data_IF_176619159141
#
_entry.id   IF_176619159141
#
_cell.length_a   1.000
_cell.length_b   1.000
_cell.length_c   1.000
_cell.angle_alpha   90.00
_cell.angle_beta   90.00
_cell.angle_gamma   90.00
#
_symmetry.space_group_name_H-M   'P 1'
#
loop_
_entity.id
_entity.type
_entity.pdbx_description
1 polymer ?
#
# COMPACT_ATOMS: atom_id res chain seq x y z
N UNK A 1 21.92 23.91 -6.25
CA UNK A 1 20.90 23.09 -5.79
C UNK A 1 22.11 21.71 -5.20
N UNK A 2 22.34 21.40 -4.30
CA UNK A 2 23.44 20.39 -3.43
C UNK A 2 22.86 19.40 -3.83
N UNK A 3 23.96 18.17 -4.02
CA UNK A 3 23.40 16.46 -3.53
C UNK A 3 22.08 16.22 -3.00
N UNK A 4 22.36 16.47 -1.53
CA UNK A 4 21.37 16.49 -1.02
C UNK A 4 19.77 16.63 -1.02
N UNK A 5 19.71 18.16 -1.53
CA UNK A 5 18.18 18.16 -1.77
C UNK A 5 17.98 17.65 -2.95
N UNK A 6 18.74 17.14 -3.84
CA UNK A 6 18.07 16.15 -5.01
C UNK A 6 17.99 14.88 -4.71
N UNK A 7 18.36 14.20 -3.44
CA UNK A 7 18.58 13.00 -3.60
C UNK A 7 16.92 12.84 -2.43
N UNK A 8 16.81 13.73 -1.66
CA UNK A 8 15.56 13.76 -0.96
C UNK A 8 14.37 14.59 -1.94
N UNK A 9 14.45 15.07 -3.35
CA UNK A 9 13.69 15.77 -3.85
C UNK A 9 13.51 14.04 -4.90
N UNK A 10 14.36 13.41 -5.64
CA UNK A 10 14.29 12.46 -6.35
C UNK A 10 13.49 11.06 -5.44
N UNK A 11 13.99 11.13 -3.87
CA UNK A 11 13.26 9.90 -2.85
C UNK A 11 11.65 9.91 -2.56
N UNK A 12 10.90 11.54 -2.60
CA UNK A 12 9.96 11.97 -2.49
C UNK A 12 9.24 11.37 -3.66
N UNK A 13 9.55 11.74 -4.50
CA UNK A 13 8.83 12.26 -6.25
C UNK A 13 8.74 11.16 -6.68
N UNK A 14 9.87 10.43 -6.06
CA UNK A 14 9.77 8.34 -6.77
C UNK A 14 8.93 7.72 -6.49
N UNK A 15 8.29 8.00 -5.21
CA UNK A 15 7.42 7.08 -4.45
C UNK A 15 5.63 7.58 -4.36
N UNK A 16 5.89 8.59 -4.33
CA UNK A 16 4.85 9.73 -4.72
C UNK A 16 4.26 9.83 -5.94
N UNK A 17 2.77 9.07 -5.73
CA UNK A 17 2.15 9.31 -7.34
C UNK A 17 1.67 10.71 -7.29
N UNK A 18 2.38 11.25 -8.70
CA UNK A 18 2.16 12.79 -9.22
C UNK A 18 0.81 13.13 -9.56
N UNK A 19 0.19 12.25 -10.38
CA UNK A 19 -1.11 12.49 -9.67
C UNK A 19 -2.36 11.23 -9.62
N UNK A 20 -4.04 11.23 -8.89
CA UNK A 20 -4.44 10.44 -8.68
C UNK A 20 -5.81 10.29 -9.41
N UNK A 21 -6.37 9.59 -10.27
CA UNK A 21 -8.16 9.90 -10.51
C UNK A 21 -8.89 8.91 -9.11
N UNK A 22 -10.00 9.59 -9.37
CA UNK A 22 -10.99 9.01 -7.79
C UNK A 22 -11.92 9.19 -8.40
N UNK A 23 -12.69 8.07 -8.90
CA UNK A 23 -14.31 7.78 -9.14
C UNK A 23 -15.32 7.73 -7.67
N UNK A 24 -16.65 8.62 -8.00
CA UNK A 24 -17.36 8.99 -7.26
C UNK A 24 -17.98 7.91 -6.65
N UNK A 25 -18.15 6.63 -7.71
CA UNK A 25 -18.93 5.21 -7.28
C UNK A 25 -17.79 4.02 -7.25
N UNK A 26 -17.95 2.88 -6.67
CA UNK A 26 -17.37 1.95 -7.16
C UNK A 26 -17.84 1.35 -8.69
N UNK A 27 -17.47 2.18 -9.68
CA UNK A 27 -17.55 1.54 -10.63
C UNK A 27 -16.85 1.06 -11.26
N UNK A 28 -16.71 -0.76 -11.87
CA UNK A 28 -16.12 -1.19 -12.21
C UNK A 28 -14.95 -0.40 -13.32
N UNK A 29 -14.24 -0.20 -13.04
CA UNK A 29 -12.73 0.50 -13.98
C UNK A 29 -12.50 -0.59 -14.97
N UNK A 30 -13.60 -0.16 -16.26
CA UNK A 30 -13.12 -0.86 -17.67
C UNK A 30 -11.95 -0.99 -18.01
N UNK A 31 -11.62 -2.14 -18.62
CA UNK A 31 -9.99 -2.26 -19.95
C UNK A 31 -10.07 -0.78 -20.54
N UNK A 32 -11.28 -0.43 -21.23
CA UNK A 32 -11.40 0.75 -22.34
C UNK A 32 -10.48 2.45 -21.13
N UNK A 33 -10.91 2.33 -19.83
CA UNK A 33 -10.30 3.36 -18.87
C UNK A 33 -9.07 3.37 -18.73
N UNK A 34 -8.02 1.90 -19.00
CA UNK A 34 -6.15 2.21 -19.00
C UNK A 34 -5.97 2.61 -19.77
N UNK A 35 -6.76 1.79 -21.46
CA UNK A 35 -6.14 1.89 -23.01
C UNK A 35 -5.91 3.42 -23.33
N UNK A 36 -6.63 4.40 -22.44
CA UNK A 36 -5.99 6.04 -22.29
C UNK A 36 -5.05 6.43 -22.19
N UNK A 37 -4.68 5.49 -21.05
CA UNK A 37 -3.35 5.95 -20.12
C UNK A 37 -1.55 5.12 -20.86
N UNK A 38 -2.36 3.89 -21.18
CA UNK A 38 -1.59 3.32 -22.34
C UNK A 38 -1.06 3.73 -23.51
N UNK A 39 -1.58 4.83 -24.11
CA UNK A 39 -2.00 5.62 -25.54
C UNK A 39 -1.24 6.99 -25.39
N UNK A 40 -1.54 7.33 -24.32
CA UNK A 40 -0.63 9.00 -23.70
C UNK A 40 0.95 8.75 -23.95
N UNK A 41 1.16 9.79 -24.45
CA UNK A 41 2.70 9.83 -24.46
C UNK A 41 3.17 10.32 -23.54
N UNK A 42 2.26 11.27 -22.75
CA UNK A 42 2.70 12.18 -21.37
C UNK A 42 2.68 11.16 -19.86
N UNK A 43 2.40 10.15 -20.31
CA UNK A 43 2.08 9.44 -19.12
C UNK A 43 3.08 8.04 -19.04
N UNK A 44 3.95 8.02 -18.20
CA UNK A 44 5.28 7.41 -18.00
C UNK A 44 4.51 5.95 -17.27
N UNK A 45 3.88 5.97 -16.28
CA UNK A 45 3.31 5.03 -15.46
C UNK A 45 2.28 5.04 -14.87
N UNK A 46 1.19 4.36 -14.66
CA UNK A 46 0.05 4.16 -13.86
C UNK A 46 -0.07 2.94 -13.07
N UNK A 47 -1.36 3.16 -12.32
CA UNK A 47 -1.88 1.73 -11.29
C UNK A 47 -3.06 1.97 -10.93
N UNK A 48 -3.71 1.19 -10.75
CA UNK A 48 -4.84 0.93 -9.95
C UNK A 48 -4.84 0.52 -8.63
N UNK A 49 -5.34 1.84 -7.41
CA UNK A 49 -4.92 1.51 -6.25
C UNK A 49 -6.34 1.45 -5.27
N UNK A 50 -6.50 0.93 -3.92
CA UNK A 50 -7.64 1.58 -3.38
C UNK A 50 -7.26 1.35 -1.95
N UNK A 51 -7.85 2.31 -1.39
CA UNK A 51 -7.06 3.03 0.16
C UNK A 51 -8.90 2.95 1.07
N UNK A 52 -7.78 2.52 2.58
CA UNK A 52 -8.81 2.69 3.90
C UNK A 52 -8.11 2.75 4.91
N UNK A 53 -8.79 3.30 5.60
CA UNK A 53 -8.23 3.75 7.18
C UNK A 53 -8.47 2.67 7.75
N UNK A 54 -7.54 1.69 8.49
CA UNK A 54 -7.73 0.58 9.15
C UNK A 54 -7.51 0.91 10.71
N UNK A 55 -7.57 -0.17 11.11
CA UNK A 55 -6.36 -0.52 12.74
C UNK A 55 -5.37 -1.57 12.70
N UNK A 56 -4.29 -1.00 12.80
CA UNK A 56 -3.70 -2.19 13.08
C UNK A 56 -3.12 -2.95 14.82
N UNK A 57 -3.08 -4.14 14.46
CA UNK A 57 -2.81 -4.35 15.68
C UNK A 57 -1.47 -5.65 15.94
N UNK A 58 -0.71 -5.71 17.13
CA UNK A 58 0.42 -7.07 17.04
C UNK A 58 0.64 -6.34 18.90
N UNK A 59 0.05 -7.37 19.29
CA UNK A 59 0.49 -7.96 20.85
C UNK A 59 -0.62 -6.76 21.26
N UNK A 60 -0.35 -6.21 22.45
CA UNK A 60 -1.69 -5.22 23.18
C UNK A 60 -1.35 -3.70 22.26
N UNK A 61 -0.83 -3.20 21.11
CA UNK A 61 -0.54 -2.37 20.72
C UNK A 61 -1.78 -2.29 19.38
N UNK A 62 -2.37 -1.23 19.41
CA UNK A 62 -3.37 -0.47 17.98
C UNK A 62 -2.95 0.51 17.54
N UNK A 63 -2.95 0.80 16.48
CA UNK A 63 -2.70 2.00 15.87
C UNK A 63 -3.55 2.10 14.81
N UNK A 64 -4.48 3.03 14.07
CA UNK A 64 -4.95 4.01 12.95
C UNK A 64 -4.14 3.71 11.86
N UNK A 65 -3.93 2.96 11.28
CA UNK A 65 -3.00 3.19 9.65
C UNK A 65 -3.90 3.92 8.27
N UNK A 66 -3.55 4.18 7.22
CA UNK A 66 -3.97 4.30 5.94
C UNK A 66 -3.31 2.70 5.32
N UNK A 67 -4.16 1.76 4.69
CA UNK A 67 -3.63 0.66 4.11
C UNK A 67 -4.01 1.29 2.56
N UNK A 68 -2.87 0.75 1.83
CA UNK A 68 -3.19 1.20 0.19
C UNK A 68 -2.60 -0.39 -0.35
N UNK A 69 -3.65 -0.44 -1.18
CA UNK A 69 -3.61 -1.82 -1.74
C UNK A 69 -4.15 -1.14 -3.62
N UNK A 70 -2.43 -2.18 -4.23
CA UNK A 70 -2.57 -2.30 -5.45
C UNK A 70 -2.94 -3.16 -6.46
N UNK A 71 -3.29 -2.71 -7.32
CA UNK A 71 -4.21 -3.74 -8.10
C UNK A 71 -2.79 -5.08 -8.78
N UNK A 72 -2.72 -5.93 -8.89
CA UNK A 72 -1.54 -6.65 -9.74
C UNK A 72 -1.70 -6.34 -11.66
N UNK A 73 -1.54 -5.26 -11.69
CA UNK A 73 -1.92 -4.29 -13.25
C UNK A 73 -0.87 -3.55 -13.22
N UNK A 74 0.55 -4.01 -13.72
CA UNK A 74 2.00 -2.97 -13.68
C UNK A 74 2.86 -2.99 -12.67
N UNK A 75 3.91 -3.27 -12.71
CA UNK A 75 4.92 -3.69 -12.34
C UNK A 75 6.10 -2.76 -11.24
N UNK A 76 5.32 -1.57 -11.72
CA UNK A 76 6.16 -0.54 -11.55
C UNK A 76 5.51 0.17 -10.07
N UNK A 77 5.10 -0.33 -8.94
CA UNK A 77 4.74 -0.28 -7.52
C UNK A 77 5.53 -1.16 -6.76
N UNK A 78 6.08 -2.21 -7.40
CA UNK A 78 7.55 -3.77 -6.82
C UNK A 78 8.21 -2.81 -7.38
N UNK A 79 8.68 -2.33 -8.72
CA UNK A 79 10.27 -2.25 -8.94
C UNK A 79 10.70 -0.78 -7.96
N UNK A 80 9.57 0.19 -8.26
CA UNK A 80 9.61 1.49 -6.99
C UNK A 80 9.94 0.88 -5.56
N UNK A 81 8.69 0.04 -5.27
CA UNK A 81 9.09 -0.07 -3.60
C UNK A 81 10.56 -1.03 -3.40
N UNK A 82 10.93 -2.02 -4.32
CA UNK A 82 12.48 -2.61 -4.29
C UNK A 82 13.37 -1.57 -4.14
N UNK A 83 13.37 -0.35 -4.95
CA UNK A 83 13.93 0.58 -4.61
C UNK A 83 14.72 1.37 -3.15
N UNK A 84 13.11 1.08 -2.36
CA UNK A 84 13.07 2.06 -1.08
C UNK A 84 13.09 0.94 0.03
N UNK A 85 12.77 -0.77 -0.09
CA UNK A 85 13.27 -1.37 0.63
C UNK A 85 14.06 -1.76 1.67
N UNK A 86 14.89 -1.32 2.78
CA UNK A 86 15.76 -1.97 3.51
C UNK A 86 15.91 -3.53 3.50
N UNK A 87 15.06 -4.00 3.66
CA UNK A 87 14.90 -5.72 3.75
C UNK A 87 13.56 -6.23 3.81
N UNK A 88 13.92 -7.07 2.15
CA UNK A 88 12.68 -7.82 1.98
C UNK A 88 13.13 -9.30 1.39
N UNK A 89 11.42 -9.96 1.59
CA UNK A 89 12.08 -11.52 0.98
C UNK A 89 11.60 -11.17 -0.25
N UNK A 90 12.48 -11.84 -0.98
CA UNK A 90 12.18 -12.05 -2.58
C UNK A 90 10.60 -12.72 -3.25
N UNK A 91 10.23 -13.23 -1.89
CA UNK A 91 8.54 -13.96 -2.67
C UNK A 91 7.66 -12.99 -1.46
N UNK A 92 7.97 -11.68 -1.59
CA UNK A 92 6.92 -10.64 -1.07
C UNK A 92 5.54 -9.89 -1.97
N UNK A 93 5.62 -10.23 -2.98
CA UNK A 93 5.11 -9.79 -4.16
C UNK A 93 4.23 -11.32 -4.82
N UNK A 94 5.01 -12.29 -4.46
CA UNK A 94 4.50 -13.38 -5.09
C UNK A 94 3.18 -14.17 -3.91
N UNK A 95 3.03 -13.79 -2.66
CA UNK A 95 2.23 -14.56 -2.04
C UNK A 95 1.07 -13.49 -1.45
N UNK A 96 0.39 -13.74 -1.49
CA UNK A 96 -0.92 -13.20 -0.81
C UNK A 96 -0.84 -12.87 0.58
N UNK A 97 -1.41 -11.81 1.15
CA UNK A 97 -1.78 -11.06 2.07
C UNK A 97 -0.39 -11.09 2.93
N UNK A 98 0.76 -10.14 2.08
CA UNK A 98 1.67 -9.97 2.71
C UNK A 98 1.41 -8.05 2.34
N UNK A 99 2.07 -7.71 3.98
CA UNK A 99 2.19 -6.34 3.95
C UNK A 99 3.59 -5.16 4.12
N UNK A 100 3.82 -4.00 3.09
CA UNK A 100 4.90 -3.60 3.57
C UNK A 100 4.57 -2.46 4.37
N UNK A 101 5.40 -2.03 5.48
CA UNK A 101 5.06 -0.90 6.96
C UNK A 101 6.48 -0.20 6.71
N UNK A 102 6.37 1.29 6.82
CA UNK A 102 6.99 1.86 7.18
C UNK A 102 7.84 1.27 8.53
N UNK A 103 9.31 1.83 8.76
CA UNK A 103 10.27 1.30 9.83
C UNK A 103 9.83 1.77 11.25
N UNK A 104 9.48 3.10 10.90
CA UNK A 104 8.75 3.74 12.45
C UNK A 104 7.80 2.95 13.35
N UNK A 105 6.56 2.50 12.20
CA UNK A 105 5.09 2.06 12.47
C UNK A 105 5.93 0.59 12.95
N UNK A 106 6.59 -0.09 12.04
CA UNK A 106 7.10 -1.73 12.66
C UNK A 106 8.01 -1.61 13.81
N UNK A 107 9.05 -0.44 13.97
CA UNK A 107 9.65 0.07 15.67
C UNK A 107 8.28 0.12 16.56
N UNK A 108 7.63 0.82 16.15
CA UNK A 108 6.83 1.54 16.97
C UNK A 108 5.41 0.27 17.42
N UNK A 109 5.51 -0.91 16.71
CA UNK A 109 4.20 -1.94 16.75
C UNK A 109 4.91 -3.29 17.26
N UNK A 110 6.37 -3.31 17.21
CA UNK A 110 7.63 -4.08 18.03
C UNK A 110 7.41 -5.50 16.96
N UNK A 111 6.90 -4.87 15.65
CA UNK A 111 7.24 -6.11 14.85
C UNK A 111 8.48 -6.53 13.69
N UNK A 112 8.90 -7.61 13.46
CA UNK A 112 9.94 -8.06 12.57
C UNK A 112 9.57 -8.12 11.31
N UNK A 113 10.47 -8.97 10.39
CA UNK A 113 10.04 -9.77 9.01
C UNK A 113 9.15 -10.86 9.43
N UNK A 114 8.26 -11.08 8.80
CA UNK A 114 8.06 -12.96 9.19
C UNK A 114 6.71 -12.83 10.38
N UNK A 115 6.56 -11.49 10.73
CA UNK A 115 5.50 -11.11 12.09
C UNK A 115 3.95 -11.15 11.38
N UNK A 116 3.46 -11.48 12.29
CA UNK A 116 2.03 -11.34 11.98
C UNK A 116 1.34 -10.53 12.21
N UNK A 117 0.60 -9.36 11.28
CA UNK A 117 -0.63 -8.36 12.06
C UNK A 117 -1.61 -8.56 11.56
N UNK A 118 -2.59 -8.28 12.50
CA UNK A 118 -4.00 -8.62 12.57
C UNK A 118 -4.79 -6.73 11.86
N UNK A 119 -5.43 -7.06 10.72
CA UNK A 119 -6.12 -5.56 10.69
C UNK A 119 -7.59 -5.53 11.00
N UNK A 120 -8.05 -4.36 11.33
CA UNK A 120 -9.74 -4.56 11.70
C UNK A 120 -9.49 -2.97 10.76
N UNK A 121 -10.81 -3.35 9.87
CA UNK A 121 -11.09 -2.71 8.69
C UNK A 121 -13.20 -2.30 9.43
N UNK A 122 -13.59 -1.22 9.32
CA UNK A 122 -14.92 -1.00 9.42
C UNK A 122 -15.95 -1.47 7.98
N UNK A 123 -16.60 -2.29 8.35
CA UNK A 123 -17.51 -2.92 7.15
C UNK A 123 -18.74 -2.14 7.42
N UNK A 124 -19.30 -1.27 6.22
CA UNK A 124 -20.24 -0.56 5.97
C UNK A 124 -21.08 -1.86 5.89
N UNK A 125 -22.11 -1.77 7.47
CA UNK A 125 -23.07 -2.94 7.65
C UNK A 125 -23.88 -2.07 7.50
N UNK A 126 -25.35 -2.45 6.82
CA UNK A 126 -26.62 -1.88 7.06
C UNK A 126 -27.18 -2.17 8.39
N UNK A 127 -27.11 -3.18 8.85
CA UNK A 127 -27.65 -3.55 10.05
C UNK A 127 -26.86 -3.40 11.35
N UNK A 128 -27.61 -2.56 12.27
CA UNK A 128 -27.14 -2.45 13.71
C UNK A 128 -26.78 -3.86 14.63
N UNK A 129 -25.69 -4.61 14.14
CA UNK A 129 -25.57 -5.22 15.11
C UNK A 129 -23.74 -5.22 14.76
N UNK A 130 -22.70 -4.99 15.88
CA UNK A 130 -21.53 -4.93 15.59
C UNK A 130 -21.54 -7.03 14.78
N UNK A 131 -20.68 -6.70 13.92
CA UNK A 131 -20.15 -8.00 13.90
C UNK A 131 -18.34 -7.36 13.76
N UNK A 132 -17.86 -8.94 14.17
CA UNK A 132 -16.53 -9.09 14.21
C UNK A 132 -15.63 -9.09 12.62
N UNK A 133 -14.74 -7.80 12.57
CA UNK A 133 -13.88 -8.07 11.47
C UNK A 133 -13.14 -9.20 10.92
N UNK A 134 -12.66 -9.18 9.69
CA UNK A 134 -12.02 -9.92 9.16
C UNK A 134 -10.71 -10.05 9.72
N UNK A 135 -10.60 -10.99 10.30
CA UNK A 135 -9.13 -11.69 10.87
C UNK A 135 -8.41 -11.63 9.67
N UNK A 136 -7.77 -11.36 8.63
CA UNK A 136 -6.46 -11.80 7.78
C UNK A 136 -5.32 -11.33 8.66
N UNK A 137 -4.10 -12.53 8.84
CA UNK A 137 -3.07 -12.61 9.07
C UNK A 137 -2.34 -11.71 7.97
N UNK A 138 -1.71 -10.42 7.73
CA UNK A 138 -0.61 -10.03 7.36
C UNK A 138 1.24 -10.51 7.65
N UNK A 139 1.83 -10.67 6.62
CA UNK A 139 3.36 -10.94 6.89
C UNK A 139 3.69 -9.29 6.80
N UNK A 140 4.44 -8.41 7.65
CA UNK A 140 5.41 -7.51 7.78
C UNK A 140 6.87 -7.61 7.07
N UNK A 141 6.55 -6.47 6.05
CA UNK A 141 8.17 -5.85 5.74
C UNK A 141 8.38 -4.65 6.11
N UNK A 142 9.87 -4.45 6.10
CA UNK A 142 9.95 -3.02 6.30
C UNK A 142 10.83 -2.06 5.46
N UNK A 143 10.06 -0.81 5.35
CA UNK A 143 10.87 0.33 4.40
C UNK A 143 11.26 1.05 5.14
N UNK A 144 12.24 2.41 4.62
CA UNK A 144 12.94 3.71 5.76
C UNK A 144 11.57 3.95 6.34
#
# INVERSE_FOLDING_TARGET
>A
MNGFQIEIKERMLNFTPHASIRTAEASQLNNAFFEIFENDPDIQSYSAFSEEDVLILSNEMINPIRLIAYEDREYLVEEKLKTVLVEHDQNLFKQSFRIVIGNDLAQKMNVSIGDKLRLLTKRKSTSSIWKPTKNERFYCHRYF
#
